data_IF_786331045091
#
_entry.id   IF_786331045091
#
_cell.length_a   1.000
_cell.length_b   1.000
_cell.length_c   1.000
_cell.angle_alpha   90.00
_cell.angle_beta   90.00
_cell.angle_gamma   90.00
#
_symmetry.space_group_name_H-M   'P 1'
#
loop_
_entity.id
_entity.type
_entity.pdbx_description
1 polymer ?
#
# COMPACT_ATOMS: atom_id res chain seq x y z
N UNK A 1 15.90 -9.34 12.98
CA UNK A 1 15.10 -8.70 14.28
C UNK A 1 14.94 -8.67 15.19
N UNK A 2 15.89 -8.15 15.95
CA UNK A 2 16.37 -8.41 17.57
C UNK A 2 15.98 -8.12 18.63
N UNK A 3 13.92 -8.30 18.45
CA UNK A 3 13.28 -8.11 19.52
C UNK A 3 13.13 -9.61 20.03
N UNK A 4 12.70 -9.94 21.55
CA UNK A 4 12.33 -10.94 22.34
C UNK A 4 10.49 -11.24 21.84
N UNK A 5 10.65 -12.69 22.05
CA UNK A 5 9.52 -13.25 21.64
C UNK A 5 8.23 -12.51 22.62
N UNK A 6 7.44 -12.08 22.24
CA UNK A 6 5.97 -11.37 23.62
C UNK A 6 4.87 -10.44 22.78
N UNK A 7 4.40 -9.93 23.46
CA UNK A 7 3.00 -9.09 22.85
C UNK A 7 3.80 -7.58 23.09
N UNK A 8 3.32 -6.93 22.24
CA UNK A 8 4.26 -5.51 21.92
C UNK A 8 2.94 -4.82 21.53
N UNK A 9 2.91 -3.18 21.50
CA UNK A 9 1.78 -2.29 21.35
C UNK A 9 2.63 -1.71 20.08
N UNK A 10 2.16 -1.64 18.80
CA UNK A 10 3.18 -0.69 17.57
C UNK A 10 2.46 0.43 17.77
N UNK A 11 2.75 1.19 17.55
CA UNK A 11 2.42 2.92 17.67
C UNK A 11 3.25 3.60 16.52
N UNK A 12 2.58 4.55 15.69
CA UNK A 12 3.26 5.40 14.88
C UNK A 12 3.59 4.21 13.62
N UNK A 13 2.97 3.51 13.15
CA UNK A 13 3.22 2.90 11.95
C UNK A 13 2.79 3.83 10.98
N UNK A 14 4.14 4.24 10.22
CA UNK A 14 3.96 4.99 8.92
C UNK A 14 4.06 3.94 8.02
N UNK A 15 3.22 4.76 6.55
CA UNK A 15 3.01 3.96 5.24
C UNK A 15 3.97 4.56 4.46
N UNK A 16 4.52 5.20 4.28
CA UNK A 16 5.16 5.98 3.04
C UNK A 16 5.01 5.36 1.28
N UNK A 17 4.17 4.98 0.31
CA UNK A 17 4.44 4.27 -0.95
C UNK A 17 5.59 5.34 -2.11
N UNK A 18 6.59 3.90 -2.17
CA UNK A 18 7.32 4.96 -3.06
C UNK A 18 7.52 4.94 -4.65
N UNK A 19 5.74 3.56 -4.86
CA UNK A 19 5.49 3.96 -6.00
C UNK A 19 3.98 3.25 -6.18
N UNK A 20 3.17 3.90 -7.30
CA UNK A 20 2.01 3.51 -7.18
C UNK A 20 1.71 3.02 -8.72
N UNK A 21 1.35 1.78 -9.00
CA UNK A 21 1.41 0.75 -10.54
C UNK A 21 -0.50 0.20 -10.81
N UNK A 22 -0.78 0.47 -11.56
CA UNK A 22 -2.25 -0.28 -11.50
C UNK A 22 -2.24 -1.63 -12.63
N UNK A 23 -2.94 -1.74 -12.40
CA UNK A 23 -2.89 -3.50 -13.62
C UNK A 23 -3.81 -2.69 -15.01
N UNK A 24 -3.67 -3.02 -15.86
CA UNK A 24 -4.08 -2.60 -17.50
C UNK A 24 -4.02 -3.57 -18.36
N UNK A 25 -5.51 -3.69 -18.58
CA UNK A 25 -5.10 -4.93 -19.86
C UNK A 25 -5.00 -4.48 -20.95
N UNK A 26 -3.93 -4.95 -21.63
CA UNK A 26 -3.09 -4.40 -23.01
C UNK A 26 -3.65 -5.42 -23.98
N UNK A 27 -3.94 -5.12 -25.27
CA UNK A 27 -4.39 -5.98 -26.42
C UNK A 27 -3.22 -6.18 -27.66
N UNK A 28 -2.67 -6.66 -27.40
CA UNK A 28 -1.24 -6.75 -28.50
C UNK A 28 -2.11 -6.78 -30.53
N UNK A 29 -1.32 -6.43 -31.70
CA UNK A 29 -1.92 -6.66 -32.14
C UNK A 29 -2.38 -7.73 -33.27
N UNK A 30 -2.00 -8.96 -32.05
CA UNK A 30 -2.19 -10.69 -32.64
C UNK A 30 -3.83 -10.60 -32.18
N UNK A 31 -4.35 -10.04 -31.20
CA UNK A 31 -5.91 -10.50 -30.29
C UNK A 31 -5.42 -10.69 -29.20
N UNK A 32 -4.17 -10.98 -28.37
CA UNK A 32 -3.90 -11.43 -27.48
C UNK A 32 -4.32 -10.40 -25.95
N UNK A 33 -4.70 -10.53 -25.26
CA UNK A 33 -5.01 -9.54 -24.22
C UNK A 33 -3.87 -9.72 -22.92
N UNK A 34 -3.42 -9.06 -22.60
CA UNK A 34 -1.93 -9.42 -21.31
C UNK A 34 -2.44 -8.41 -20.36
N UNK A 35 -2.67 -8.76 -18.72
CA UNK A 35 -2.61 -7.76 -18.03
C UNK A 35 -1.35 -7.59 -17.17
N UNK A 36 -0.58 -6.23 -17.64
CA UNK A 36 0.15 -5.85 -17.17
C UNK A 36 0.14 -4.88 -16.22
N UNK A 37 0.88 -4.63 -14.77
CA UNK A 37 0.84 -3.22 -13.96
C UNK A 37 1.56 -2.56 -14.64
N UNK A 38 1.17 -1.57 -14.79
CA UNK A 38 2.06 -0.04 -15.64
C UNK A 38 2.11 1.61 -14.69
N UNK A 39 3.56 2.03 -15.01
CA UNK A 39 3.86 2.95 -13.71
C UNK A 39 2.59 4.26 -14.28
N UNK A 40 2.22 4.88 -13.03
CA UNK A 40 1.65 5.69 -13.05
C UNK A 40 2.51 7.69 -12.45
N UNK A 41 1.68 8.17 -12.99
CA UNK A 41 2.53 9.70 -12.16
C UNK A 41 0.99 9.62 -10.91
N UNK A 42 1.58 10.34 -9.82
CA UNK A 42 0.68 10.83 -9.13
C UNK A 42 0.10 12.08 -9.00
N UNK A 43 -1.20 12.36 -8.60
CA UNK A 43 -1.73 13.73 -8.81
C UNK A 43 -1.91 14.15 -7.79
N UNK A 44 -2.49 13.74 -6.48
CA UNK A 44 -2.74 13.81 -5.44
C UNK A 44 -1.69 15.03 -4.15
N UNK A 45 -0.45 14.87 -4.73
CA UNK A 45 0.61 15.56 -4.20
C UNK A 45 0.76 14.56 -3.01
N UNK A 46 1.09 15.07 -2.01
CA UNK A 46 1.95 14.54 -0.43
C UNK A 46 0.75 14.43 0.51
N UNK A 47 -0.44 13.88 -0.04
CA UNK A 47 -1.59 13.36 0.99
C UNK A 47 -2.00 11.72 1.25
N UNK A 48 -0.70 10.81 0.65
CA UNK A 48 -1.13 9.69 0.52
C UNK A 48 -0.24 8.46 1.45
N UNK A 49 0.67 9.09 2.44
CA UNK A 49 1.09 8.64 3.75
C UNK A 49 0.36 8.00 4.21
N UNK A 50 0.43 6.79 5.05
CA UNK A 50 -0.63 6.57 6.00
C UNK A 50 -0.03 6.99 7.55
N UNK A 51 0.19 7.38 8.41
CA UNK A 51 0.59 7.63 9.83
C UNK A 51 -0.35 7.54 11.18
N UNK A 52 0.58 7.32 12.09
CA UNK A 52 -0.20 7.22 13.48
C UNK A 52 -1.16 6.18 13.30
N UNK A 53 -0.75 5.09 12.61
CA UNK A 53 -1.75 3.60 12.78
C UNK A 53 -0.29 3.28 14.56
N UNK A 54 -1.70 2.47 14.72
CA UNK A 54 -1.43 1.58 15.95
C UNK A 54 -2.38 0.29 15.89
N UNK A 55 -1.37 -0.69 16.76
CA UNK A 55 -2.28 -1.91 17.21
C UNK A 55 -1.29 -2.78 17.68
N UNK A 56 -1.88 -4.27 18.34
CA UNK A 56 -1.43 -5.23 18.60
C UNK A 56 -0.19 -6.12 17.36
N UNK A 57 1.25 -6.38 18.47
CA UNK A 57 2.41 -6.18 17.47
C UNK A 57 2.88 -7.87 18.17
N UNK A 58 2.80 -8.91 17.97
CA UNK A 58 2.78 -10.14 18.65
C UNK A 58 4.58 -10.60 17.68
N UNK A 59 5.91 -11.19 18.80
CA UNK A 59 6.42 -12.17 18.00
C UNK A 59 6.02 -12.98 18.65
N UNK A 60 6.16 -14.23 17.72
CA UNK A 60 6.13 -15.62 18.39
C UNK A 60 7.53 -16.24 18.65
N UNK A 61 7.54 -17.05 19.52
CA UNK A 61 8.83 -17.79 19.86
C UNK A 61 9.34 -18.73 18.55
N UNK A 62 8.94 -18.78 17.59
CA UNK A 62 9.83 -19.25 15.92
C UNK A 62 10.07 -18.13 15.38
N UNK A 63 9.57 -17.11 16.05
CA UNK A 63 9.89 -15.58 15.26
C UNK A 63 9.63 -15.08 14.27
N UNK A 64 8.27 -15.77 13.84
CA UNK A 64 6.96 -14.83 13.50
C UNK A 64 6.22 -14.09 13.87
N UNK A 65 5.55 -12.99 12.79
CA UNK A 65 5.29 -11.60 13.76
C UNK A 65 3.46 -11.62 13.17
N UNK A 66 2.58 -11.74 14.10
CA UNK A 66 1.39 -10.94 13.81
C UNK A 66 1.16 -9.70 14.20
N UNK A 67 0.29 -9.04 13.14
CA UNK A 67 0.29 -7.33 13.10
C UNK A 67 -0.90 -7.20 13.10
N UNK A 68 -1.37 -6.41 13.78
CA UNK A 68 -3.40 -5.87 14.14
C UNK A 68 -3.45 -4.81 13.92
N UNK A 69 -3.68 -4.24 12.41
CA UNK A 69 -4.29 -2.68 12.52
C UNK A 69 -5.67 -2.59 13.54
N UNK A 70 -5.60 -1.12 14.28
CA UNK A 70 -6.69 -0.93 15.12
C UNK A 70 -7.51 0.20 14.72
N UNK A 71 -6.45 1.49 14.96
CA UNK A 71 -6.59 3.06 14.98
C UNK A 71 -5.89 3.37 14.10
N UNK A 72 -5.76 4.71 13.95
CA UNK A 72 -5.27 5.90 12.92
C UNK A 72 -5.30 6.47 11.79
N UNK A 73 -4.25 6.73 11.13
CA UNK A 73 -4.98 7.28 9.81
C UNK A 73 -4.46 6.10 9.00
N UNK A 74 -5.23 5.16 8.79
CA UNK A 74 -5.27 4.02 7.91
C UNK A 74 -5.34 3.81 6.79
N UNK A 75 -6.17 5.05 6.20
CA UNK A 75 -6.26 5.33 4.83
C UNK A 75 -6.17 6.74 3.79
N UNK A 76 -5.87 6.63 3.07
CA UNK A 76 -5.73 8.28 2.15
C UNK A 76 -6.44 7.85 1.04
N UNK A 77 -6.85 9.17 0.21
CA UNK A 77 -7.13 8.76 -0.97
C UNK A 77 -6.54 9.36 -2.05
N UNK A 78 -6.28 8.23 -3.18
CA UNK A 78 -4.87 8.91 -3.68
C UNK A 78 -5.86 8.53 -5.37
N UNK A 79 -5.28 9.95 -6.46
CA UNK A 79 -5.30 9.71 -7.58
C UNK A 79 -4.11 9.73 -8.13
N UNK A 80 -4.17 8.41 -9.02
CA UNK A 80 -2.87 8.08 -10.06
C UNK A 80 -3.61 8.68 -11.73
N UNK A 81 -2.58 8.91 -12.34
CA UNK A 81 -2.73 9.34 -14.29
C UNK A 81 -2.05 8.06 -15.01
N UNK A 82 -2.66 7.40 -15.44
CA UNK A 82 -1.82 6.52 -16.36
C UNK A 82 -1.38 6.94 -17.91
N UNK A 83 -0.15 6.21 -18.29
CA UNK A 83 0.05 6.88 -19.75
C UNK A 83 -0.69 7.02 -20.43
N UNK A 84 -1.37 8.42 -21.25
CA UNK A 84 -2.63 8.10 -22.04
C UNK A 84 -3.49 9.42 -21.47
N UNK A 85 -3.53 9.57 -19.68
CA UNK A 85 -3.99 10.82 -19.49
C UNK A 85 -5.33 10.18 -18.41
N UNK A 86 -5.59 9.27 -18.53
CA UNK A 86 -6.83 8.24 -17.90
C UNK A 86 -6.19 8.67 -16.07
N UNK A 87 -7.00 8.82 -15.59
CA UNK A 87 -7.07 8.90 -13.84
C UNK A 87 -7.84 7.77 -13.01
N UNK A 88 -7.15 7.56 -12.34
CA UNK A 88 -7.85 6.37 -11.71
C UNK A 88 -7.73 6.32 -10.20
N UNK A 89 -8.83 7.13 -9.54
CA UNK A 89 -8.47 7.19 -7.82
C UNK A 89 -8.91 5.94 -7.50
N UNK A 90 -8.14 5.55 -6.21
CA UNK A 90 -8.58 4.63 -5.13
C UNK A 90 -8.30 5.41 -3.56
N UNK A 91 -8.46 4.23 -2.63
CA UNK A 91 -7.79 4.31 -1.51
C UNK A 91 -6.92 3.47 -1.43
N UNK A 92 -5.73 4.29 -0.64
CA UNK A 92 -4.72 3.42 -0.41
C UNK A 92 -5.21 3.08 1.25
N UNK A 93 -4.94 1.69 1.44
CA UNK A 93 -5.16 1.22 2.70
C UNK A 93 -4.79 -0.02 3.35
N UNK A 94 -4.67 -0.21 4.40
CA UNK A 94 -4.40 -1.06 4.98
C UNK A 94 -5.38 -2.16 5.44
#
# INVERSE_FOLDING_TARGET
LAFQPGKYDMTKLCLEPTSFTVKTEKTNRAGVTTAEFTKTKLMTRLTYTLDEIEGPFEILNNGDVIVEEKDGIDYAAVTVQLPGGERVPFLFTV
#
